data_IF_826239918555
#
_entry.id   IF_826239918555
#
_cell.length_a   1.000
_cell.length_b   1.000
_cell.length_c   1.000
_cell.angle_alpha   90.00
_cell.angle_beta   90.00
_cell.angle_gamma   90.00
#
_symmetry.space_group_name_H-M   'P 1'
#
loop_
_entity.id
_entity.type
_entity.pdbx_description
1 polymer ?
#
# COMPACT_ATOMS: atom_id res chain seq x y z
N UNK A 1 16.65 -0.75 -0.31
CA UNK A 1 17.31 -1.29 0.42
C UNK A 1 17.55 -2.49 0.32
N UNK A 2 18.69 -2.91 -0.20
CA UNK A 2 19.38 -4.26 -0.68
C UNK A 2 19.02 -5.64 0.50
N UNK A 3 17.77 -6.77 0.35
CA UNK A 3 17.98 -7.10 1.21
C UNK A 3 18.91 -8.32 0.17
N UNK A 4 19.73 -8.96 1.55
CA UNK A 4 20.79 -9.65 0.77
C UNK A 4 20.11 -10.95 1.20
N UNK A 5 19.27 -11.34 -0.04
CA UNK A 5 19.12 -12.91 -0.08
C UNK A 5 20.07 -13.65 -0.54
N UNK A 6 20.24 -14.73 0.56
CA UNK A 6 21.33 -16.15 0.85
C UNK A 6 20.56 -17.30 0.35
N UNK A 7 21.33 -17.73 -0.43
CA UNK A 7 20.82 -18.71 -1.22
C UNK A 7 21.86 -20.06 -0.62
N UNK A 8 21.16 -20.71 -0.33
CA UNK A 8 21.12 -22.31 -0.18
C UNK A 8 20.99 -23.89 -0.31
N UNK A 9 21.44 -24.73 -0.40
CA UNK A 9 21.11 -26.14 -0.76
C UNK A 9 20.38 -26.96 -0.01
N UNK A 10 19.67 -27.83 -0.80
CA UNK A 10 18.68 -28.30 0.25
C UNK A 10 19.40 -29.33 1.06
N UNK A 11 19.87 -29.37 0.82
CA UNK A 11 21.29 -30.64 1.39
C UNK A 11 21.88 -29.68 3.16
N UNK A 12 22.39 -28.91 2.65
CA UNK A 12 22.28 -27.63 4.08
C UNK A 12 21.61 -27.45 4.66
N UNK A 13 20.71 -27.49 4.37
CA UNK A 13 18.78 -26.76 5.10
C UNK A 13 18.64 -27.93 6.10
N UNK A 14 18.86 -29.02 5.00
CA UNK A 14 18.36 -30.51 5.75
C UNK A 14 18.74 -30.81 7.19
N UNK A 15 20.54 -30.64 6.62
CA UNK A 15 21.33 -30.69 8.01
C UNK A 15 21.11 -29.20 9.27
N UNK A 16 20.36 -28.01 8.94
CA UNK A 16 20.78 -26.82 9.94
C UNK A 16 19.19 -26.22 10.04
N UNK A 17 18.16 -27.12 10.08
CA UNK A 17 17.17 -26.68 9.63
C UNK A 17 16.51 -25.69 10.64
N UNK A 18 16.75 -26.00 11.83
CA UNK A 18 16.00 -25.24 13.10
C UNK A 18 16.39 -24.14 13.26
N UNK A 19 18.01 -23.70 13.34
CA UNK A 19 18.95 -22.76 12.98
C UNK A 19 18.60 -21.65 12.34
N UNK A 20 18.61 -22.33 10.56
CA UNK A 20 18.08 -21.18 9.75
C UNK A 20 16.83 -20.50 10.02
N UNK A 21 16.15 -21.02 10.35
CA UNK A 21 14.64 -20.41 10.86
C UNK A 21 14.48 -20.01 12.22
N UNK A 22 15.58 -19.92 12.94
CA UNK A 22 15.83 -18.55 14.01
C UNK A 22 16.27 -17.43 13.26
N UNK A 23 17.36 -17.58 12.51
CA UNK A 23 17.97 -16.70 12.12
C UNK A 23 17.50 -16.24 11.20
N UNK A 24 16.50 -16.42 10.09
CA UNK A 24 15.65 -15.73 9.78
C UNK A 24 14.47 -15.06 10.42
N UNK A 25 14.14 -15.76 11.22
CA UNK A 25 13.39 -15.11 12.75
C UNK A 25 14.21 -13.59 13.51
N UNK A 26 15.11 -14.15 13.69
CA UNK A 26 15.73 -12.92 13.96
C UNK A 26 16.37 -11.73 13.60
N UNK A 27 16.75 -12.10 12.29
CA UNK A 27 17.59 -10.85 11.20
C UNK A 27 17.15 -10.82 10.14
N UNK A 28 15.60 -11.20 9.93
CA UNK A 28 14.68 -10.87 9.09
C UNK A 28 15.37 -10.85 7.87
N UNK A 29 16.62 -11.90 7.35
CA UNK A 29 16.92 -12.36 6.07
C UNK A 29 16.21 -13.25 5.40
N UNK A 30 16.23 -13.19 4.22
CA UNK A 30 15.26 -14.08 3.31
C UNK A 30 16.35 -14.79 2.72
N UNK A 31 15.57 -16.44 2.84
CA UNK A 31 16.91 -17.47 2.24
C UNK A 31 15.83 -18.37 1.22
N UNK A 32 16.47 -18.19 0.14
CA UNK A 32 16.59 -19.44 -1.29
C UNK A 32 17.21 -20.18 -1.10
N UNK A 33 16.27 -21.40 -0.87
CA UNK A 33 16.42 -22.88 -0.92
C UNK A 33 16.60 -23.19 -2.24
N UNK A 34 17.41 -24.29 -2.41
CA UNK A 34 17.34 -25.01 -3.90
C UNK A 34 17.93 -26.10 -3.94
N UNK A 35 17.78 -26.78 -4.93
CA UNK A 35 17.84 -28.90 -5.02
C UNK A 35 18.38 -28.35 -6.38
N UNK A 36 19.16 -28.93 -6.99
CA UNK A 36 20.43 -28.94 -8.23
C UNK A 36 20.48 -28.22 -8.83
N UNK A 37 20.89 -26.92 -8.09
CA UNK A 37 20.99 -25.58 -8.67
C UNK A 37 19.86 -24.41 -9.14
N UNK A 38 18.29 -25.07 -8.71
CA UNK A 38 17.19 -24.71 -9.46
C UNK A 38 16.33 -24.31 -7.58
N UNK A 39 15.76 -23.01 -7.65
CA UNK A 39 15.31 -22.60 -6.60
C UNK A 39 14.22 -23.23 -6.23
N UNK A 40 13.68 -23.66 -4.82
CA UNK A 40 12.64 -24.56 -4.64
C UNK A 40 11.56 -24.03 -3.46
N UNK A 41 12.64 -23.51 -2.85
CA UNK A 41 11.49 -22.69 -1.88
C UNK A 41 12.38 -21.52 -1.30
N UNK A 42 11.42 -20.63 -0.16
CA UNK A 42 12.03 -19.15 0.63
C UNK A 42 11.52 -19.62 1.83
N UNK A 43 12.30 -18.99 2.45
CA UNK A 43 12.09 -18.81 3.36
C UNK A 43 12.10 -17.42 3.87
N UNK A 44 11.04 -16.80 4.46
CA UNK A 44 10.78 -15.41 4.51
C UNK A 44 10.15 -15.20 6.03
N UNK A 45 11.17 -13.93 7.49
CA UNK A 45 10.37 -13.71 8.24
C UNK A 45 9.04 -13.98 8.76
N UNK A 46 7.92 -14.20 9.77
CA UNK A 46 7.08 -14.12 9.80
C UNK A 46 6.43 -12.83 9.43
N UNK A 47 5.37 -12.57 9.17
CA UNK A 47 4.88 -11.21 9.50
C UNK A 47 4.28 -10.32 10.69
N UNK A 48 4.77 -9.58 10.71
CA UNK A 48 4.09 -9.04 12.68
C UNK A 48 2.84 -8.86 12.19
N UNK A 49 2.08 -8.82 13.45
CA UNK A 49 0.70 -8.29 13.28
C UNK A 49 0.40 -7.35 13.31
N UNK A 50 0.45 -6.75 12.11
CA UNK A 50 0.11 -5.41 12.09
C UNK A 50 -1.09 -4.78 13.30
N UNK A 51 -0.89 -3.93 14.03
CA UNK A 51 -2.13 -3.24 14.68
C UNK A 51 -2.57 -2.45 13.32
N UNK A 52 -3.59 -2.93 13.06
CA UNK A 52 -4.74 -2.10 12.57
C UNK A 52 -4.50 -0.14 12.71
N UNK A 53 -3.80 0.27 11.99
CA UNK A 53 -3.62 1.45 12.49
C UNK A 53 -5.45 2.46 12.47
N UNK A 54 -6.10 1.60 11.75
CA UNK A 54 -7.56 2.44 11.73
C UNK A 54 -8.37 2.03 12.76
N UNK A 55 -8.59 3.54 13.12
CA UNK A 55 -9.42 3.10 15.00
C UNK A 55 -8.74 2.89 15.96
N UNK A 56 -7.07 3.17 15.93
CA UNK A 56 -5.97 3.24 17.25
C UNK A 56 -6.49 4.61 18.05
N UNK A 57 -7.21 5.74 17.40
CA UNK A 57 -7.52 6.47 18.70
C UNK A 57 -9.22 7.00 18.68
N UNK A 58 -9.75 5.66 17.97
CA UNK A 58 -11.51 5.70 18.02
C UNK A 58 -11.55 5.85 19.26
N UNK A 59 -11.59 5.88 20.56
CA UNK A 59 -12.10 6.17 21.83
C UNK A 59 -11.06 6.97 22.44
N UNK A 60 -10.19 7.72 22.04
CA UNK A 60 -9.30 9.08 22.58
C UNK A 60 -9.72 10.38 21.97
N UNK A 61 -10.52 10.60 20.83
CA UNK A 61 -11.23 11.89 20.10
C UNK A 61 -12.82 12.26 21.15
N UNK A 62 -13.38 13.12 22.04
CA UNK A 62 -14.60 13.73 21.98
C UNK A 62 -14.83 14.39 20.99
N UNK A 63 -15.58 14.30 20.21
CA UNK A 63 -16.07 15.59 19.16
C UNK A 63 -16.67 16.79 19.94
N UNK A 64 -16.43 18.19 20.10
CA UNK A 64 -16.54 18.61 21.34
C UNK A 64 -17.14 20.11 20.75
N UNK A 65 -18.13 19.47 19.37
CA UNK A 65 -19.03 20.63 18.78
C UNK A 65 -19.72 19.53 17.34
N UNK A 66 -20.77 20.75 16.60
CA UNK A 66 -20.54 20.39 15.68
C UNK A 66 -19.90 20.25 14.07
N UNK A 67 -19.24 18.77 13.83
CA UNK A 67 -18.07 19.05 12.42
C UNK A 67 -18.47 19.96 11.59
N UNK A 68 -19.80 19.64 11.39
CA UNK A 68 -20.29 19.83 9.97
C UNK A 68 -21.21 21.42 10.49
N UNK A 69 -21.04 22.25 11.43
CA UNK A 69 -20.78 23.70 11.48
C UNK A 69 -19.97 24.64 10.60
N UNK A 70 -20.55 24.50 9.24
CA UNK A 70 -19.17 25.00 8.49
C UNK A 70 -19.58 26.60 8.56
N UNK A 71 -19.63 27.21 9.52
CA UNK A 71 -19.64 28.49 9.83
C UNK A 71 -18.43 29.60 9.44
N UNK A 72 -17.21 29.00 9.54
CA UNK A 72 -16.20 29.51 8.85
C UNK A 72 -15.74 29.52 7.61
N UNK A 73 -16.60 28.66 6.93
CA UNK A 73 -16.54 27.95 4.96
C UNK A 73 -17.98 28.55 4.55
N UNK A 74 -17.41 29.55 3.41
CA UNK A 74 -19.13 29.44 2.55
C UNK A 74 -19.47 28.25 2.02
N UNK A 75 -21.10 27.54 1.89
CA UNK A 75 -21.78 26.71 1.22
C UNK A 75 -20.67 26.11 0.33
N UNK A 76 -21.19 24.70 0.07
CA UNK A 76 -20.13 24.31 -0.56
C UNK A 76 -19.86 24.50 -2.34
N UNK A 77 -21.40 24.86 -2.47
CA UNK A 77 -21.66 25.67 -3.85
C UNK A 77 -21.03 26.90 -3.91
N UNK A 78 -20.64 27.76 -3.03
CA UNK A 78 -20.07 28.57 -2.98
C UNK A 78 -18.40 28.93 -2.95
N UNK A 79 -17.73 27.72 -3.06
CA UNK A 79 -16.23 26.71 -3.13
C UNK A 79 -15.71 27.57 -4.63
N UNK A 80 -15.88 29.13 -4.48
CA UNK A 80 -15.45 29.54 -5.85
C UNK A 80 -13.61 29.60 -5.37
N UNK A 81 -12.97 28.49 -6.13
CA UNK A 81 -11.43 27.67 -5.84
C UNK A 81 -10.33 29.10 -6.13
N UNK A 82 -10.95 30.26 -6.61
CA UNK A 82 -10.29 31.30 -7.27
C UNK A 82 -10.03 32.27 -6.59
N UNK A 83 -10.50 32.10 -5.45
CA UNK A 83 -10.23 33.31 -4.54
C UNK A 83 -9.20 33.17 -3.11
N UNK A 84 -8.67 31.73 -3.07
CA UNK A 84 -7.69 31.20 -2.73
C UNK A 84 -6.22 31.52 -2.76
N UNK A 85 -5.59 32.45 -1.88
CA UNK A 85 -4.11 32.89 -2.39
C UNK A 85 -3.00 32.03 -3.21
N UNK A 86 -3.46 30.18 -2.40
CA UNK A 86 -2.43 29.25 -2.79
C UNK A 86 -3.16 28.59 -3.76
N UNK A 87 -4.18 29.13 -4.38
CA UNK A 87 -5.08 27.97 -5.54
C UNK A 87 -4.46 28.39 -6.96
N UNK A 88 -3.65 29.66 -6.79
CA UNK A 88 -2.98 30.43 -7.98
C UNK A 88 -2.12 29.61 -8.54
N UNK A 89 -1.42 28.65 -7.87
CA UNK A 89 0.04 27.87 -7.86
C UNK A 89 -0.31 26.51 -8.52
N UNK A 90 -1.68 26.40 -8.62
CA UNK A 90 -2.00 24.56 -8.88
C UNK A 90 -1.48 24.91 -10.91
N UNK A 91 -0.64 24.49 -11.50
CA UNK A 91 -0.40 24.56 -12.70
C UNK A 91 -1.31 23.77 -13.72
N UNK A 92 -1.64 24.12 -14.87
CA UNK A 92 -2.60 24.20 -15.71
C UNK A 92 -2.94 22.54 -15.87
N UNK A 93 -3.85 21.96 -16.21
CA UNK A 93 -4.87 21.07 -16.53
C UNK A 93 -4.55 19.92 -17.44
N UNK A 94 -4.20 19.09 -17.48
CA UNK A 94 -3.78 18.40 -18.55
C UNK A 94 -4.80 18.25 -19.52
N UNK A 95 -5.10 18.60 -20.86
CA UNK A 95 -6.15 18.10 -21.86
C UNK A 95 -6.38 17.09 -22.13
N UNK A 96 -7.93 17.36 -21.69
CA UNK A 96 -8.55 15.57 -21.91
C UNK A 96 -8.03 14.95 -23.51
N UNK A 97 -7.38 14.06 -23.78
CA UNK A 97 -7.88 13.83 -24.98
C UNK A 97 -9.26 12.67 -24.77
N UNK A 98 -10.12 13.37 -26.28
CA UNK A 98 -11.50 12.65 -26.33
C UNK A 98 -10.97 11.53 -26.56
N UNK A 99 -11.40 9.78 -26.04
CA UNK A 99 -11.91 8.35 -26.75
C UNK A 99 -12.87 8.71 -27.16
N UNK A 100 -12.84 8.35 -28.48
CA UNK A 100 -14.41 7.83 -28.75
C UNK A 100 -14.64 6.77 -28.61
N UNK A 101 -16.17 6.39 -28.26
CA UNK A 101 -16.53 5.30 -27.57
C UNK A 101 -17.21 4.97 -29.08
N UNK A 102 -16.68 3.67 -29.15
CA UNK A 102 -17.66 2.04 -30.34
C UNK A 102 -18.79 2.21 -30.04
N UNK A 103 -19.84 2.73 -31.08
CA UNK A 103 -21.24 2.13 -30.79
C UNK A 103 -21.41 0.52 -30.58
N UNK A 104 -22.01 0.40 -29.98
CA UNK A 104 -22.55 -1.44 -29.58
C UNK A 104 -23.92 -1.10 -30.56
N UNK A 105 -24.11 -2.12 -31.28
CA UNK A 105 -25.14 -2.54 -32.50
C UNK A 105 -26.02 -3.37 -31.53
N UNK A 106 -26.82 -2.88 -30.82
CA UNK A 106 -28.15 -3.72 -30.38
C UNK A 106 -28.99 -4.64 -31.47
N UNK A 107 -28.32 -6.07 -30.60
CA UNK A 107 -29.21 -7.24 -31.52
C UNK A 107 -30.24 -7.76 -30.73
N UNK A 108 -31.65 -7.68 -32.21
CA UNK A 108 -33.13 -7.67 -31.46
C UNK A 108 -33.09 -9.42 -31.65
N UNK A 109 -34.48 -10.15 -30.78
CA UNK A 109 -35.00 -11.16 -31.04
C UNK A 109 -36.35 -10.84 -30.17
#
# INVERSE_FOLDING_TARGET
MEETMKTMPAGEFKARCLRVMEEVKKYRTPVVITKKGKPVAKLVPPDEPRKDVFGCMADRFTIIGDVEQTAVFPPFEKWDMARLPWAANLGHEPRKRKRARPQSHKATR
#
